data_IF_031975729929
#
_entry.id   IF_031975729929
#
_cell.length_a   1.000
_cell.length_b   1.000
_cell.length_c   1.000
_cell.angle_alpha   90.00
_cell.angle_beta   90.00
_cell.angle_gamma   90.00
#
_symmetry.space_group_name_H-M   'P 1'
#
loop_
_entity.id
_entity.type
_entity.pdbx_description
1 polymer ?
#
# COMPACT_ATOMS: atom_id res chain seq x y z
N UNK A 1 -5.19 -21.74 -1.78
CA UNK A 1 -6.77 -21.74 -1.73
C UNK A 1 -6.85 -22.53 -0.79
N UNK A 2 -6.69 -22.49 0.40
CA UNK A 2 -7.62 -23.32 1.46
C UNK A 2 -9.38 -23.13 1.57
N UNK A 3 -9.71 -22.12 1.47
CA UNK A 3 -10.68 -22.04 1.87
C UNK A 3 -11.68 -22.88 0.61
N UNK A 4 -10.93 -22.35 -0.65
CA UNK A 4 -12.25 -22.52 -1.79
C UNK A 4 -12.01 -24.57 -1.20
N UNK A 5 -11.08 -25.19 -1.08
CA UNK A 5 -11.09 -26.71 -0.90
C UNK A 5 -11.77 -27.28 0.15
N UNK A 6 -11.70 -26.32 1.36
CA UNK A 6 -12.08 -27.23 2.94
C UNK A 6 -13.58 -26.95 3.11
N UNK A 7 -13.94 -25.92 2.26
CA UNK A 7 -15.27 -25.52 2.81
C UNK A 7 -16.61 -25.74 1.62
N UNK A 8 -17.62 -26.94 2.01
CA UNK A 8 -18.27 -27.27 1.61
C UNK A 8 -19.63 -26.07 0.63
N UNK A 9 -19.45 -26.37 -0.67
CA UNK A 9 -20.35 -24.50 -1.51
C UNK A 9 -19.18 -23.78 -1.54
N UNK A 10 -18.40 -23.63 -1.20
CA UNK A 10 -17.29 -22.12 -1.74
C UNK A 10 -17.45 -21.70 -3.09
N UNK A 11 -17.86 -22.32 -3.76
CA UNK A 11 -17.89 -21.84 -5.10
C UNK A 11 -19.38 -21.28 -5.52
N UNK A 12 -20.23 -20.82 -4.50
CA UNK A 12 -21.52 -20.56 -4.43
C UNK A 12 -21.19 -18.86 -3.61
N UNK A 13 -20.14 -18.63 -3.26
CA UNK A 13 -20.20 -17.69 -2.42
C UNK A 13 -18.65 -16.53 -2.77
N UNK A 14 -18.92 -15.41 -2.85
CA UNK A 14 -17.24 -14.76 -2.45
C UNK A 14 -17.16 -14.55 -1.02
N UNK A 15 -15.87 -14.53 -0.75
CA UNK A 15 -15.29 -14.67 0.57
C UNK A 15 -14.62 -13.83 0.68
N UNK A 16 -15.14 -13.07 1.45
CA UNK A 16 -14.55 -11.48 2.38
C UNK A 16 -13.68 -11.43 3.19
N UNK A 17 -13.21 -10.78 3.57
CA UNK A 17 -11.77 -10.50 4.79
C UNK A 17 -12.01 -8.95 5.46
N UNK A 18 -12.41 -8.96 6.84
CA UNK A 18 -11.93 -7.77 7.45
C UNK A 18 -11.00 -7.61 8.31
N UNK A 19 -10.06 -7.14 8.56
CA UNK A 19 -8.58 -6.96 9.47
C UNK A 19 -8.73 -5.65 9.77
N UNK A 20 -8.79 -5.52 11.39
CA UNK A 20 -8.07 -4.37 11.82
C UNK A 20 -6.26 -4.34 12.15
N UNK A 21 -6.04 -3.43 12.42
CA UNK A 21 -4.51 -2.88 12.85
C UNK A 21 -4.05 -2.65 13.73
N UNK A 22 -4.74 -3.49 15.23
CA UNK A 22 -3.83 -3.38 16.24
C UNK A 22 -2.29 -3.41 16.49
N UNK A 23 -2.36 -4.20 15.93
CA UNK A 23 -0.97 -5.22 15.86
C UNK A 23 -0.29 -4.98 14.58
N UNK A 24 -0.48 -4.31 13.52
CA UNK A 24 0.10 -3.46 12.31
C UNK A 24 -0.03 -4.82 11.12
N UNK A 25 -0.89 -5.46 11.65
CA UNK A 25 -0.99 -7.22 10.77
C UNK A 25 -2.27 -7.08 9.71
N UNK A 26 -3.07 -5.76 9.75
CA UNK A 26 -3.98 -5.64 9.09
C UNK A 26 -3.86 -6.41 7.46
N UNK A 27 -2.72 -5.71 6.61
CA UNK A 27 -2.95 -6.01 5.20
C UNK A 27 -2.10 -7.11 5.52
N UNK A 28 -1.41 -7.82 5.82
CA UNK A 28 -0.21 -9.02 6.09
C UNK A 28 -1.85 -10.13 6.15
N UNK A 29 -2.36 -9.94 7.16
CA UNK A 29 -3.69 -10.69 7.24
C UNK A 29 -4.36 -11.05 6.23
N UNK A 30 -4.79 -9.93 5.53
CA UNK A 30 -5.79 -9.89 4.22
C UNK A 30 -5.38 -10.31 2.97
N UNK A 31 -3.69 -10.22 2.74
CA UNK A 31 -2.68 -11.00 1.68
C UNK A 31 -3.36 -12.13 1.97
N UNK A 32 -2.89 -12.87 3.49
CA UNK A 32 -2.80 -14.53 3.37
C UNK A 32 -4.06 -14.68 2.81
N UNK A 33 -5.38 -14.17 3.47
CA UNK A 33 -6.95 -14.77 3.25
C UNK A 33 -7.02 -14.78 1.83
N UNK A 34 -6.13 -13.36 0.83
CA UNK A 34 -6.35 -13.49 -0.81
C UNK A 34 -5.67 -14.86 -1.21
N UNK A 35 -4.52 -15.15 -0.66
CA UNK A 35 -3.90 -16.53 -1.21
C UNK A 35 -4.62 -17.53 -0.45
N UNK A 36 -5.38 -17.53 0.47
CA UNK A 36 -6.33 -18.77 0.86
C UNK A 36 -7.52 -18.80 0.41
N UNK A 37 -8.01 -17.84 -0.49
CA UNK A 37 -9.52 -18.12 -1.91
C UNK A 37 -10.03 -16.97 -1.38
N UNK A 38 -9.75 -16.33 -0.53
CA UNK A 38 -11.13 -14.90 -0.72
C UNK A 38 -10.43 -14.01 -1.53
N UNK A 39 -11.37 -13.35 -2.05
CA UNK A 39 -11.88 -12.43 -3.84
C UNK A 39 -12.09 -10.81 -3.36
N UNK A 40 -12.45 -10.78 -1.74
CA UNK A 40 -13.27 -9.47 -1.43
C UNK A 40 -12.10 -8.88 -0.24
N UNK A 41 -11.28 -7.69 -0.06
CA UNK A 41 -11.37 -7.26 1.37
C UNK A 41 -11.52 -6.15 1.62
N UNK A 42 -12.29 -5.83 2.72
CA UNK A 42 -12.39 -4.75 3.42
C UNK A 42 -12.03 -4.19 3.34
N UNK A 43 -11.33 -2.98 3.27
CA UNK A 43 -10.31 -2.33 3.68
C UNK A 43 -10.51 0.07 3.49
N UNK A 44 -9.95 0.38 4.03
CA UNK A 44 -10.29 2.16 4.24
C UNK A 44 -8.77 2.94 3.13
N UNK A 45 -9.34 3.93 3.07
CA UNK A 45 -8.69 5.23 2.81
C UNK A 45 -7.73 5.48 4.06
N UNK A 46 -6.06 5.47 3.74
CA UNK A 46 -5.50 6.29 5.63
C UNK A 46 -5.33 4.92 6.22
N UNK A 47 -5.91 3.61 6.35
CA UNK A 47 -6.17 3.02 7.26
C UNK A 47 -7.08 3.17 8.52
N UNK A 48 -8.22 4.12 7.63
CA UNK A 48 -9.15 4.74 8.75
C UNK A 48 -10.24 3.75 9.52
N UNK A 49 -10.43 3.91 10.53
CA UNK A 49 -11.52 2.95 11.55
C UNK A 49 -11.34 2.65 12.69
N UNK A 50 -12.38 2.16 13.59
CA UNK A 50 -12.13 1.78 15.15
C UNK A 50 -10.43 1.59 15.42
N UNK A 51 -9.85 2.12 16.57
CA UNK A 51 -8.63 2.11 17.39
C UNK A 51 -7.10 2.70 16.01
N UNK A 52 -6.91 1.79 16.31
CA UNK A 52 -5.88 1.31 15.31
C UNK A 52 -6.32 1.38 13.44
N UNK A 53 -7.24 1.14 13.29
CA UNK A 53 -7.78 1.22 11.96
C UNK A 53 -8.18 -0.19 11.41
N UNK A 54 -8.48 -0.16 10.29
CA UNK A 54 -8.48 -1.10 9.39
C UNK A 54 -7.16 -1.75 8.36
N UNK A 55 -7.32 -2.44 7.50
CA UNK A 55 -6.61 -2.74 6.31
C UNK A 55 -6.53 -1.53 5.22
N UNK A 56 -5.34 -1.01 5.19
CA UNK A 56 -5.53 0.39 4.22
C UNK A 56 -5.58 0.13 2.77
N UNK A 57 -6.11 0.86 2.23
CA UNK A 57 -6.56 0.35 0.61
C UNK A 57 -4.94 0.48 -0.07
N UNK A 58 -4.90 1.73 0.22
CA UNK A 58 -3.06 2.07 -0.49
C UNK A 58 -2.34 1.13 -0.55
N UNK A 59 -2.56 0.27 0.47
CA UNK A 59 -1.41 -0.29 0.77
C UNK A 59 -1.57 -1.61 0.53
N UNK A 60 -2.47 -2.26 0.63
CA UNK A 60 -3.25 -3.57 0.15
C UNK A 60 -3.27 -3.50 -1.79
N UNK A 61 -3.64 -2.77 -2.02
CA UNK A 61 -3.60 -2.45 -3.51
C UNK A 61 -2.64 -2.42 -4.25
N UNK A 62 -1.49 -1.53 -3.87
CA UNK A 62 -0.32 -1.38 -3.90
C UNK A 62 0.67 -2.80 -3.68
N UNK A 63 0.65 -3.48 -2.61
CA UNK A 63 0.98 -4.33 -2.53
C UNK A 63 0.98 -5.95 -3.43
N UNK A 64 -0.49 -5.93 -4.12
CA UNK A 64 -1.08 -6.47 -5.35
C UNK A 64 -0.52 -6.40 -6.71
N UNK A 65 -0.53 -5.02 -6.72
CA UNK A 65 -0.08 -4.19 -7.97
C UNK A 65 1.45 -4.48 -8.22
N UNK A 66 2.28 -4.12 -7.19
CA UNK A 66 3.90 -4.47 -7.05
C UNK A 66 4.11 -5.96 -6.76
N UNK A 67 3.70 -6.62 -6.47
CA UNK A 67 3.79 -7.83 -6.08
C UNK A 67 2.85 -8.96 -6.82
N UNK A 68 2.46 -8.51 -8.03
CA UNK A 68 1.85 -9.70 -8.91
C UNK A 68 2.52 -11.07 -9.28
N UNK A 69 4.04 -11.18 -9.36
CA UNK A 69 4.79 -12.33 -9.53
C UNK A 69 4.36 -12.85 -7.98
N UNK A 70 3.99 -12.72 -7.05
CA UNK A 70 3.02 -13.42 -5.92
C UNK A 70 1.92 -13.34 -5.78
N UNK A 71 1.47 -12.50 -6.09
CA UNK A 71 0.27 -12.44 -5.42
C UNK A 71 -0.51 -12.55 -6.59
N UNK A 72 -1.19 -13.54 -7.27
CA UNK A 72 -1.94 -14.09 -8.17
C UNK A 72 -3.67 -13.35 -8.58
N UNK A 73 -3.44 -12.49 -8.28
CA UNK A 73 -4.84 -11.56 -8.77
C UNK A 73 -4.43 -10.47 -9.18
N UNK A 74 -5.48 -9.71 -8.99
CA UNK A 74 -5.66 -8.08 -10.01
C UNK A 74 -6.72 -7.09 -9.07
N UNK A 75 -6.80 -5.92 -9.55
CA UNK A 75 -7.80 -4.87 -8.73
C UNK A 75 -7.71 -4.35 -10.33
N UNK A 76 -9.66 -3.69 -10.06
CA UNK A 76 -10.05 -2.54 -11.56
C UNK A 76 -9.57 -1.06 -10.71
N UNK A 77 -8.56 -0.85 -9.76
CA UNK A 77 -8.24 -0.08 -8.73
C UNK A 77 -6.98 1.27 -9.24
N UNK A 78 -8.15 2.38 -10.13
CA UNK A 78 -6.74 3.46 -10.89
C UNK A 78 -5.78 3.83 -9.85
N UNK A 79 -4.89 3.64 -9.73
CA UNK A 79 -3.67 3.82 -8.69
C UNK A 79 -3.37 5.02 -8.49
N UNK A 80 -3.62 5.67 -9.43
CA UNK A 80 -2.85 7.12 -10.08
C UNK A 80 -4.24 8.21 -8.79
N UNK A 81 -5.44 7.68 -8.52
CA UNK A 81 -5.88 8.47 -8.01
C UNK A 81 -5.79 7.86 -6.13
N UNK A 82 -4.68 7.38 -5.57
CA UNK A 82 -4.48 6.89 -4.50
C UNK A 82 -4.24 8.16 -3.47
N UNK A 83 -3.10 8.98 -3.42
CA UNK A 83 -2.41 10.10 -3.17
C UNK A 83 -3.40 11.27 -3.28
N UNK A 84 -4.19 11.53 -4.16
CA UNK A 84 -5.13 12.66 -4.14
C UNK A 84 -6.67 11.89 -3.55
N UNK A 85 -7.15 10.91 -3.14
CA UNK A 85 -8.22 10.25 -2.41
C UNK A 85 -7.55 10.04 -1.08
N UNK A 86 -6.11 10.03 -0.24
CA UNK A 86 -5.85 10.13 0.75
C UNK A 86 -5.82 11.79 1.18
N UNK A 87 -5.36 12.60 0.24
CA UNK A 87 -5.14 13.58 0.96
C UNK A 87 -7.09 14.56 1.28
N UNK A 88 -8.04 14.10 -0.01
CA UNK A 88 -9.54 14.08 0.28
C UNK A 88 -9.90 14.34 1.39
N UNK A 89 -9.60 12.65 1.74
CA UNK A 89 -9.96 12.05 2.97
C UNK A 89 -9.32 13.06 4.27
N UNK A 90 -8.08 13.17 4.10
CA UNK A 90 -7.18 14.06 5.23
C UNK A 90 -7.73 14.96 5.24
N UNK A 91 -7.78 16.02 4.38
CA UNK A 91 -8.58 17.01 4.87
C UNK A 91 -10.26 16.90 5.54
N UNK A 92 -11.12 16.20 4.63
CA UNK A 92 -11.77 16.08 5.43
C UNK A 92 -12.39 15.93 6.53
N UNK A 93 -11.34 15.01 6.98
CA UNK A 93 -11.61 14.23 8.23
C UNK A 93 -10.86 14.67 9.39
N UNK A 94 -9.66 15.96 9.12
CA UNK A 94 -8.65 16.34 10.03
C UNK A 94 -8.01 15.02 10.63
N UNK A 95 -7.74 14.39 10.13
CA UNK A 95 -6.51 13.46 10.75
C UNK A 95 -5.58 13.91 9.96
N UNK A 96 -4.50 14.30 10.08
CA UNK A 96 -2.81 14.38 9.53
C UNK A 96 -2.37 12.82 8.58
N UNK A 97 -1.67 12.60 7.71
CA UNK A 97 -1.17 11.47 7.01
C UNK A 97 0.62 11.56 7.45
N UNK A 98 0.75 9.91 8.62
CA UNK A 98 2.18 10.37 9.01
C UNK A 98 3.00 10.79 7.68
N UNK A 99 4.32 11.69 8.03
CA UNK A 99 5.04 11.36 7.11
C UNK A 99 5.46 10.40 6.23
N UNK A 100 5.86 9.11 7.38
CA UNK A 100 6.48 8.29 6.76
C UNK A 100 5.80 6.80 6.46
N UNK A 101 4.00 7.19 6.30
CA UNK A 101 3.50 6.30 5.91
C UNK A 101 3.75 5.65 4.86
N UNK A 102 3.32 4.15 4.22
CA UNK A 102 3.63 3.67 3.18
C UNK A 102 2.78 4.12 1.99
N UNK A 103 3.09 4.53 0.83
CA UNK A 103 2.70 4.67 -0.15
C UNK A 103 2.30 6.40 -0.06
N UNK A 104 1.58 6.84 0.76
CA UNK A 104 0.74 7.83 0.58
C UNK A 104 1.61 9.18 1.82
N UNK A 105 2.85 8.67 2.32
CA UNK A 105 3.47 9.36 3.10
C UNK A 105 4.25 10.34 2.55
N UNK A 106 4.47 11.63 2.91
CA UNK A 106 5.27 12.90 2.16
C UNK A 106 6.48 12.28 2.35
N UNK A 107 7.34 11.33 2.59
CA UNK A 107 8.42 11.00 2.88
C UNK A 107 8.57 8.88 1.73
N UNK A 108 7.16 8.58 1.96
CA UNK A 108 7.33 7.47 1.44
C UNK A 108 7.96 7.23 0.01
N UNK A 109 8.51 8.33 -0.88
CA UNK A 109 9.32 8.29 -2.46
C UNK A 109 10.35 9.15 -1.69
N UNK A 110 10.97 9.56 -1.21
CA UNK A 110 11.98 10.76 -0.25
C UNK A 110 13.50 10.04 -0.32
N UNK A 111 14.89 10.04 -0.77
CA UNK A 111 15.58 9.69 -0.55
C UNK A 111 16.81 10.83 -0.24
N UNK A 112 17.76 10.32 1.33
CA UNK A 112 17.77 11.45 1.93
C UNK A 112 19.43 11.10 1.89
N UNK A 113 20.10 9.90 1.77
CA UNK A 113 21.05 8.71 2.48
C UNK A 113 21.72 8.92 0.62
N UNK A 114 23.46 9.74 0.84
CA UNK A 114 23.96 9.58 -0.22
C UNK A 114 24.19 8.50 -1.04
N UNK A 115 24.46 7.36 -0.58
CA UNK A 115 24.00 5.92 -0.91
C UNK A 115 22.85 5.41 -1.46
N UNK A 116 21.75 6.24 -1.32
CA UNK A 116 20.39 5.82 -1.28
C UNK A 116 20.43 6.77 -2.94
N UNK A 117 21.02 7.77 -3.04
CA UNK A 117 20.71 8.87 -4.09
C UNK A 117 21.83 8.40 -5.12
N UNK A 118 22.76 7.92 -5.13
CA UNK A 118 23.56 7.61 -6.20
C UNK A 118 23.13 6.25 -6.67
N UNK A 119 22.70 5.44 -5.51
CA UNK A 119 21.96 4.29 -6.25
C UNK A 119 20.85 4.63 -7.07
N UNK A 120 19.82 5.24 -6.55
CA UNK A 120 18.52 5.71 -7.64
C UNK A 120 19.29 6.33 -8.94
N UNK A 121 19.94 7.17 -9.29
CA UNK A 121 21.05 7.61 -9.68
C UNK A 121 21.45 6.76 -10.93
N UNK A 122 22.09 5.64 -10.33
CA UNK A 122 22.16 4.64 -11.27
C UNK A 122 21.44 3.54 -12.22
N UNK A 123 20.82 3.03 -11.12
CA UNK A 123 19.37 2.35 -11.42
C UNK A 123 18.42 2.35 -10.29
N UNK A 124 17.27 3.42 -10.74
CA UNK A 124 16.20 3.60 -9.78
C UNK A 124 15.56 2.21 -9.37
N UNK A 125 15.32 1.27 -9.86
CA UNK A 125 14.71 -0.16 -9.62
C UNK A 125 15.81 -0.56 -7.74
N UNK A 126 17.02 -0.10 -8.03
CA UNK A 126 17.73 -0.83 -6.85
C UNK A 126 17.06 -0.49 -5.77
N UNK A 127 16.68 0.74 -4.97
CA UNK A 127 15.82 0.92 -3.91
C UNK A 127 14.19 1.69 -4.32
N UNK A 128 13.82 1.75 -5.20
CA UNK A 128 12.68 1.72 -5.48
C UNK A 128 11.88 0.32 -6.29
N UNK A 129 11.13 -0.27 -5.36
CA UNK A 129 10.35 -1.17 -5.67
C UNK A 129 9.34 -0.93 -6.61
N UNK A 130 8.18 0.35 -6.56
CA UNK A 130 7.37 1.02 -7.12
C UNK A 130 7.17 2.77 -7.63
N UNK A 131 7.34 3.63 -8.14
CA UNK A 131 7.16 4.75 -9.44
C UNK A 131 5.97 5.14 -8.51
N UNK A 132 6.58 6.81 -7.82
CA UNK A 132 5.62 7.41 -7.07
C UNK A 132 4.64 8.01 -7.78
N UNK A 133 4.56 8.07 -9.71
CA UNK A 133 4.07 8.44 -10.38
C UNK A 133 2.74 7.56 -10.44
N UNK A 134 2.68 6.19 -10.21
CA UNK A 134 1.68 5.01 -10.28
C UNK A 134 1.08 5.55 -9.19
N UNK A 135 0.95 5.82 -8.04
CA UNK A 135 0.17 6.28 -7.12
C UNK A 135 -0.35 7.57 -6.91
N UNK A 136 -0.18 8.43 -7.83
CA UNK A 136 -0.35 10.10 -7.85
C UNK A 136 0.60 10.80 -7.49
N UNK A 137 1.89 10.52 -6.74
CA UNK A 137 2.83 11.90 -6.71
C UNK A 137 3.33 12.50 -7.82
N UNK A 138 3.44 13.65 -8.17
CA UNK A 138 3.35 14.40 -8.79
C UNK A 138 5.03 14.88 -9.37
N UNK A 139 6.20 13.97 -8.58
CA UNK A 139 7.44 13.47 -9.02
C UNK A 139 8.27 13.11 -7.74
N UNK A 140 9.24 12.60 -7.85
CA UNK A 140 9.90 12.54 -6.78
C UNK A 140 10.85 13.64 -5.87
N UNK A 141 10.45 13.80 -4.73
CA UNK A 141 11.16 14.58 -3.78
C UNK A 141 12.69 13.98 -3.77
N UNK A 142 13.78 14.79 -4.53
CA UNK A 142 15.26 14.42 -3.75
C UNK A 142 15.45 15.33 -2.58
N UNK A 143 15.55 14.71 -1.39
CA UNK A 143 15.74 15.83 -0.62
C UNK A 143 17.48 15.82 -0.28
N UNK A 144 17.62 16.99 -0.57
CA UNK A 144 19.40 17.47 -0.09
C UNK A 144 19.55 17.56 1.83
N UNK A 145 19.97 16.47 2.09
CA UNK A 145 20.16 16.50 3.93
C UNK A 145 21.69 16.80 4.19
N UNK A 146 21.92 16.68 5.03
CA UNK A 146 23.44 16.69 5.38
C UNK A 146 24.47 15.54 5.06
N UNK A 147 23.77 14.17 4.50
CA UNK A 147 24.55 13.25 3.97
C UNK A 147 24.70 12.91 2.09
N UNK A 148 23.90 14.19 1.42
CA UNK A 148 23.70 14.10 0.37
C UNK A 148 25.09 14.84 -0.57
N UNK A 149 26.73 14.61 0.32
CA UNK A 149 27.62 14.65 -0.46
C UNK A 149 28.13 16.36 -0.78
N UNK A 150 27.50 17.13 0.03
CA UNK A 150 28.27 18.74 0.13
C UNK A 150 28.30 19.30 1.64
#
# INVERSE_FOLDING_TARGET
RTLLTKIPNADKAVFSVHCHNDLGLAVANSLAAVRAGCRQVECTINGLGERAGNTSLEEIVMAVKTRSDIVDVETHIDTRHIVPASRLVSSITGFPVQPNKAIVGANAFAHESGIHQDGVLKHRETYEIMRAEDVGWNTNKMVLGKHSGR
#
